data_IF_708091703132
#
_entry.id   IF_708091703132
#
_cell.length_a   1.000
_cell.length_b   1.000
_cell.length_c   1.000
_cell.angle_alpha   90.00
_cell.angle_beta   90.00
_cell.angle_gamma   90.00
#
_symmetry.space_group_name_H-M   'P 1'
#
loop_
_entity.id
_entity.type
_entity.pdbx_description
1 polymer ?
#
# COMPACT_ATOMS: atom_id res chain seq x y z
N UNK A 1 -5.14 -12.91 -1.70
CA UNK A 1 -3.86 -11.88 -1.05
C UNK A 1 -2.69 -12.26 -2.10
N UNK A 2 -2.00 -13.46 -2.04
CA UNK A 2 -1.38 -14.15 -2.99
C UNK A 2 -1.37 -13.91 -4.25
N UNK A 3 -2.51 -13.78 -5.03
CA UNK A 3 -2.75 -13.50 -6.24
C UNK A 3 -2.17 -12.03 -6.54
N UNK A 4 -2.45 -11.56 -6.06
CA UNK A 4 -2.06 -10.06 -5.89
C UNK A 4 -0.43 -10.15 -6.09
N UNK A 5 0.22 -10.64 -5.11
CA UNK A 5 1.23 -10.50 -4.71
C UNK A 5 2.33 -10.88 -6.20
N UNK A 6 1.63 -12.04 -6.83
CA UNK A 6 2.15 -12.92 -7.77
C UNK A 6 1.77 -11.37 -8.85
N UNK A 7 1.12 -10.96 -8.99
CA UNK A 7 0.59 -10.32 -9.86
C UNK A 7 2.09 -8.89 -9.97
N UNK A 8 2.24 -8.52 -8.34
CA UNK A 8 2.95 -7.87 -8.53
C UNK A 8 4.74 -8.10 -8.36
N UNK A 9 4.50 -8.81 -8.22
CA UNK A 9 6.71 -10.14 -8.29
C UNK A 9 6.27 -10.13 -10.31
N UNK A 10 5.78 -10.04 -11.02
CA UNK A 10 5.45 -9.76 -12.70
C UNK A 10 5.83 -8.84 -12.66
N UNK A 11 5.21 -7.66 -12.02
CA UNK A 11 5.03 -6.45 -12.87
C UNK A 11 6.30 -5.92 -12.64
N UNK A 12 6.98 -6.48 -10.83
CA UNK A 12 8.22 -5.34 -11.46
C UNK A 12 9.28 -6.02 -11.63
N UNK A 13 9.03 -7.29 -12.26
CA UNK A 13 10.09 -8.26 -13.19
C UNK A 13 10.42 -7.98 -14.57
N UNK A 14 9.31 -7.15 -14.56
CA UNK A 14 9.14 -6.41 -16.04
C UNK A 14 8.70 -4.92 -16.23
N UNK A 15 7.60 -4.60 -17.22
CA UNK A 15 7.68 -3.34 -17.44
C UNK A 15 7.69 -2.33 -16.45
N UNK A 16 7.34 -2.44 -15.24
CA UNK A 16 6.70 -1.54 -14.13
C UNK A 16 7.65 -1.78 -12.97
N UNK A 17 9.37 -2.21 -13.61
CA UNK A 17 10.50 -1.96 -12.69
C UNK A 17 10.50 -0.49 -12.33
N UNK A 18 10.90 -0.41 -10.79
CA UNK A 18 11.09 0.96 -10.43
C UNK A 18 9.91 1.60 -9.92
N UNK A 19 8.43 1.31 -10.12
CA UNK A 19 7.20 1.51 -9.80
C UNK A 19 7.02 1.05 -8.31
N UNK A 20 6.56 2.50 -7.37
CA UNK A 20 5.76 2.51 -6.14
C UNK A 20 5.06 3.08 -6.30
N UNK A 21 4.21 3.13 -4.35
CA UNK A 21 2.67 3.45 -4.17
C UNK A 21 2.53 4.97 -4.79
N UNK A 22 3.56 6.13 -5.26
CA UNK A 22 3.13 7.40 -4.95
C UNK A 22 3.57 7.79 -6.71
N UNK A 23 4.25 6.47 -7.48
CA UNK A 23 4.65 6.97 -9.09
C UNK A 23 3.14 6.52 -9.93
N UNK A 24 2.17 6.13 -9.53
CA UNK A 24 0.93 5.58 -10.45
C UNK A 24 -0.01 6.70 -10.03
N UNK A 25 -0.17 7.65 -10.90
CA UNK A 25 -0.88 8.63 -10.47
C UNK A 25 -2.10 8.59 -11.84
N UNK A 26 -2.46 8.07 -12.33
CA UNK A 26 -3.39 8.14 -12.93
C UNK A 26 -3.72 6.73 -14.10
N UNK A 27 -5.17 6.32 -14.69
CA UNK A 27 -5.28 5.50 -15.02
C UNK A 27 -4.66 5.23 -16.80
N UNK A 28 -4.40 6.66 -17.00
CA UNK A 28 -3.42 6.50 -18.26
C UNK A 28 -1.91 5.68 -18.24
N UNK A 29 -1.64 5.62 -17.02
CA UNK A 29 -0.51 4.62 -16.73
C UNK A 29 -0.41 3.16 -17.47
N UNK A 30 0.71 2.85 -18.26
CA UNK A 30 0.43 1.34 -19.08
C UNK A 30 0.51 0.25 -17.11
N UNK A 31 1.44 1.28 -15.89
CA UNK A 31 1.40 0.56 -14.76
C UNK A 31 0.32 0.83 -14.12
N UNK A 32 -1.13 1.18 -14.36
CA UNK A 32 -2.38 1.72 -13.67
C UNK A 32 -2.92 0.10 -12.90
N UNK A 33 -2.54 -0.69 -13.29
CA UNK A 33 -3.37 -2.11 -12.63
C UNK A 33 -2.64 -2.42 -11.42
N UNK A 34 -1.43 -1.88 -11.57
CA UNK A 34 -0.38 -2.23 -10.12
C UNK A 34 -0.89 -1.29 -9.13
N UNK A 35 -1.35 -0.01 -9.29
CA UNK A 35 -1.94 0.83 -8.04
C UNK A 35 -3.00 -0.15 -7.44
N UNK A 36 -3.64 -0.86 -7.92
CA UNK A 36 -4.57 -2.18 -7.22
C UNK A 36 -4.18 -2.83 -6.39
N UNK A 37 -3.00 -3.47 -6.97
CA UNK A 37 -2.31 -4.18 -6.38
C UNK A 37 -1.35 -3.85 -5.50
N UNK A 38 -0.78 -3.37 -5.45
CA UNK A 38 -0.11 -2.14 -4.09
C UNK A 38 -0.86 -1.57 -3.25
N UNK A 39 -1.63 -0.81 -3.71
CA UNK A 39 -2.37 -0.39 -3.09
C UNK A 39 -3.17 -1.36 -2.09
N UNK A 40 -3.89 -1.94 -2.66
CA UNK A 40 -4.76 -3.01 -1.73
C UNK A 40 -3.39 -3.95 -0.19
N UNK A 41 -2.60 -3.92 -1.04
CA UNK A 41 -0.81 -4.53 0.43
C UNK A 41 -0.58 -3.31 1.26
N UNK A 42 -0.44 -2.30 0.80
CA UNK A 42 -0.34 -1.04 1.39
C UNK A 42 -1.18 -0.65 2.81
N UNK A 43 -2.75 -0.95 2.40
CA UNK A 43 -3.55 -0.93 3.12
C UNK A 43 -3.53 -2.33 4.25
N UNK A 44 -3.23 -3.21 4.04
CA UNK A 44 -2.67 -4.59 4.48
C UNK A 44 -1.86 -4.28 5.37
N UNK A 45 -0.59 -3.75 4.71
CA UNK A 45 1.07 -3.46 5.37
C UNK A 45 0.25 -2.17 6.40
N UNK A 46 -0.44 -1.13 6.37
CA UNK A 46 -1.01 -0.22 7.35
C UNK A 46 -1.72 -0.83 8.66
N UNK A 47 -2.73 -1.38 8.30
CA UNK A 47 -3.75 -2.41 9.28
C UNK A 47 -2.58 -3.44 10.31
N UNK A 48 -1.00 -3.74 9.56
CA UNK A 48 -0.78 -5.28 10.20
C UNK A 48 0.06 -3.80 11.31
N UNK A 49 0.52 -2.74 11.00
CA UNK A 49 1.08 -1.53 11.45
C UNK A 49 0.51 -1.09 12.50
N UNK A 50 -0.76 -0.93 12.57
CA UNK A 50 -1.80 0.22 13.42
C UNK A 50 -3.02 -0.54 13.93
N UNK A 51 -3.20 -1.79 13.31
CA UNK A 51 -4.45 -2.35 14.11
C UNK A 51 -5.75 -2.15 12.89
N UNK A 52 -6.15 -3.64 12.85
CA UNK A 52 -7.32 -3.87 11.58
C UNK A 52 -8.31 -2.64 11.56
N UNK A 53 -8.65 -2.02 12.39
CA UNK A 53 -9.90 -1.09 12.17
C UNK A 53 -9.60 0.51 12.09
N UNK A 54 -8.12 0.47 11.74
CA UNK A 54 -7.12 1.96 11.48
C UNK A 54 -8.04 2.88 10.29
N UNK A 55 -8.19 2.21 9.78
CA UNK A 55 -9.30 2.84 8.25
C UNK A 55 -10.22 3.54 8.50
N UNK A 56 -11.62 2.31 9.44
CA UNK A 56 -12.78 2.97 9.82
C UNK A 56 -12.66 3.77 11.06
N UNK A 57 -11.97 3.63 11.92
CA UNK A 57 -12.15 4.34 12.96
C UNK A 57 -11.47 5.63 13.13
N UNK A 58 -10.34 5.48 12.40
CA UNK A 58 -9.34 6.91 12.67
C UNK A 58 -9.64 7.99 10.64
N UNK A 59 -8.49 6.78 10.01
CA UNK A 59 -8.95 7.12 8.71
C UNK A 59 -10.30 8.41 8.04
N UNK A 60 -11.14 7.05 7.49
CA UNK A 60 -12.91 7.33 7.13
C UNK A 60 -13.29 8.61 7.28
N UNK A 61 -13.29 8.92 8.89
CA UNK A 61 -13.85 9.49 9.63
C UNK A 61 -13.35 11.54 9.67
N UNK A 62 -12.06 11.30 8.90
CA UNK A 62 -11.60 12.65 9.07
C UNK A 62 -11.04 13.04 7.35
N UNK A 63 -11.24 11.90 6.26
CA UNK A 63 -11.35 11.73 5.23
C UNK A 63 -11.94 13.23 4.51
N UNK A 64 -13.15 13.19 4.66
CA UNK A 64 -14.03 14.58 4.02
C UNK A 64 -13.65 16.02 4.48
N UNK A 65 -12.84 16.19 5.95
CA UNK A 65 -12.18 17.48 5.83
C UNK A 65 -11.11 17.96 5.44
N UNK A 66 -10.32 16.54 5.42
CA UNK A 66 -8.86 16.49 5.28
C UNK A 66 -8.96 16.71 3.72
N UNK A 67 -9.22 15.77 3.24
CA UNK A 67 -9.11 14.94 1.74
C UNK A 67 -8.28 13.18 2.10
N UNK A 68 -8.16 12.82 1.08
CA UNK A 68 -7.42 11.22 1.42
C UNK A 68 -5.92 11.29 1.57
N UNK A 69 -5.51 12.27 1.03
CA UNK A 69 -3.88 12.53 1.53
C UNK A 69 -3.51 13.03 2.66
N UNK A 70 -4.05 14.03 3.26
CA UNK A 70 -3.75 14.49 4.48
C UNK A 70 -4.24 13.67 5.81
N UNK A 71 -5.55 12.93 5.21
CA UNK A 71 -5.96 12.09 6.21
C UNK A 71 -5.01 11.01 6.78
N UNK A 72 -4.25 10.55 5.41
CA UNK A 72 -3.57 9.45 5.24
C UNK A 72 -2.97 9.74 6.05
N UNK A 73 -1.86 10.86 5.72
CA UNK A 73 0.07 10.87 6.80
C UNK A 73 -0.80 11.36 8.01
N UNK A 74 -1.41 11.75 8.55
CA UNK A 74 -2.32 11.85 9.70
C UNK A 74 -2.54 10.83 10.90
N UNK A 75 -3.05 9.78 9.74
CA UNK A 75 -2.95 8.11 10.47
C UNK A 75 -2.48 7.59 10.57
N UNK A 76 -1.51 7.56 9.44
CA UNK A 76 -0.14 6.68 9.16
C UNK A 76 1.02 7.35 9.97
N UNK A 77 0.84 8.85 10.59
CA UNK A 77 2.22 9.35 11.89
C UNK A 77 3.34 10.00 11.19
N UNK A 78 3.19 9.46 9.54
CA UNK A 78 4.62 9.21 8.68
C UNK A 78 4.24 10.02 7.38
N UNK A 79 4.85 10.76 6.21
CA UNK A 79 4.36 11.27 5.11
C UNK A 79 4.39 10.03 4.41
N UNK A 80 3.59 10.17 2.84
CA UNK A 80 3.10 9.32 2.14
C UNK A 80 4.08 8.82 1.44
N UNK A 81 4.90 9.87 1.43
CA UNK A 81 6.61 9.25 0.73
C UNK A 81 7.18 8.56 1.26
N UNK A 82 7.37 8.77 2.67
CA UNK A 82 8.05 7.73 3.52
C UNK A 82 7.62 6.39 4.01
N UNK A 83 6.20 6.31 3.90
CA UNK A 83 5.43 5.35 4.09
C UNK A 83 5.69 4.51 2.77
N UNK A 84 5.81 4.97 1.41
CA UNK A 84 6.14 4.45 0.41
C UNK A 84 7.29 3.99 0.04
N UNK A 85 8.37 4.50 0.90
CA UNK A 85 10.01 4.11 0.93
C UNK A 85 10.06 2.77 1.72
N UNK A 86 9.03 2.50 3.08
CA UNK A 86 9.34 1.73 3.83
C UNK A 86 8.41 0.48 3.52
N UNK A 87 7.41 0.86 2.69
CA UNK A 87 6.30 -0.42 2.32
C UNK A 87 6.97 -0.89 1.15
N UNK A 88 8.06 -0.30 0.57
CA UNK A 88 8.66 -0.94 -0.63
C UNK A 88 9.90 -1.41 -0.24
N UNK A 89 10.34 -1.32 0.95
CA UNK A 89 11.48 -2.48 1.63
C UNK A 89 10.68 -3.55 1.94
N UNK A 90 9.24 -3.79 2.66
CA UNK A 90 8.88 -5.01 2.95
C UNK A 90 8.15 -5.83 1.82
N UNK A 91 8.15 -4.69 0.69
CA UNK A 91 7.45 -5.78 -0.68
C UNK A 91 9.05 -6.57 -1.21
N UNK A 92 10.18 -5.78 -0.58
CA UNK A 92 11.40 -6.70 -1.27
C UNK A 92 11.32 -8.31 -0.31
N UNK A 93 10.70 -8.27 0.67
CA UNK A 93 10.60 -9.52 1.66
C UNK A 93 10.25 -10.64 1.11
N UNK A 94 10.59 -11.76 1.49
CA UNK A 94 10.07 -13.16 1.09
C UNK A 94 8.90 -13.36 1.21
N UNK A 95 7.95 -14.22 -0.37
CA UNK A 95 6.26 -14.25 -0.17
C UNK A 95 6.15 -15.23 1.41
N UNK A 96 6.66 -15.68 2.58
CA UNK A 96 6.31 -15.85 3.67
C UNK A 96 6.22 -14.56 4.43
N UNK A 97 7.38 -13.89 4.71
CA UNK A 97 7.32 -12.79 5.79
C UNK A 97 6.18 -11.36 5.15
N UNK A 98 5.96 -11.61 3.50
CA UNK A 98 4.98 -10.81 3.01
C UNK A 98 3.33 -11.37 3.26
N UNK A 99 3.06 -12.60 3.28
CA UNK A 99 1.86 -12.86 3.98
C UNK A 99 1.62 -13.37 5.36
N UNK A 100 2.90 -12.93 6.26
CA UNK A 100 2.74 -13.40 7.60
C UNK A 100 1.57 -12.23 8.63
N UNK A 101 1.69 -10.92 7.54
CA UNK A 101 0.91 -9.75 8.30
C UNK A 101 -0.30 -9.87 7.35
N UNK A 102 -1.14 -10.64 7.47
CA UNK A 102 -2.22 -11.24 6.94
C UNK A 102 -3.41 -11.95 7.88
N UNK A 103 -2.45 -12.23 8.79
CA UNK A 103 -2.99 -13.14 9.92
C UNK A 103 -2.93 -12.34 11.24
N UNK A 104 -3.34 -10.90 11.07
CA UNK A 104 -3.65 -10.02 12.64
C UNK A 104 -4.87 -10.48 13.01
N UNK A 105 -4.76 -10.67 14.16
CA UNK A 105 -5.93 -10.78 14.82
C UNK A 105 -7.19 -9.81 15.50
#
# INVERSE_FOLDING_TARGET
MENKLVTVDEAFSGECEGRDLVSIESYEDPCSYLGYELGAWAIAYLAYLSGPDILLEEFHPIVADLGWREAFEEVAGTSLEDFSAEFMLFMDQSTEERLEILNVE
#
